data_IF_159640414603
#
_entry.id   IF_159640414603
#
_cell.length_a   1.000
_cell.length_b   1.000
_cell.length_c   1.000
_cell.angle_alpha   90.00
_cell.angle_beta   90.00
_cell.angle_gamma   90.00
#
_symmetry.space_group_name_H-M   'P 1'
#
loop_
_entity.id
_entity.type
_entity.pdbx_description
1 polymer ?
#
# COMPACT_ATOMS: atom_id res chain seq x y z
N UNK A 1 0.14 -25.51 32.01
CA UNK A 1 1.00 -24.20 31.35
C UNK A 1 -0.72 -24.14 30.40
N UNK A 2 -0.44 -22.51 30.10
CA UNK A 2 -1.81 -22.23 29.27
C UNK A 2 -1.17 -22.02 27.83
N UNK A 3 -1.78 -22.21 26.75
CA UNK A 3 -1.96 -21.83 25.11
C UNK A 3 -2.72 -22.04 24.92
N UNK A 4 -3.09 -22.36 23.35
CA UNK A 4 -4.07 -22.46 22.35
C UNK A 4 -3.96 -23.40 21.32
N UNK A 5 -5.35 -23.64 21.08
CA UNK A 5 -5.37 -25.34 20.28
C UNK A 5 -6.04 -24.98 19.01
N UNK A 6 -6.14 -25.49 17.86
CA UNK A 6 -6.91 -25.11 16.75
C UNK A 6 -7.11 -26.75 16.52
N UNK A 7 -8.60 -26.70 16.06
CA UNK A 7 -9.36 -27.72 15.32
C UNK A 7 -9.81 -28.04 14.31
N UNK A 8 -10.44 -28.38 13.97
CA UNK A 8 -11.63 -28.45 12.63
C UNK A 8 -12.63 -28.00 13.37
N UNK A 9 -13.56 -27.48 11.97
CA UNK A 9 -14.90 -27.24 12.36
C UNK A 9 -15.67 -28.25 13.64
N UNK A 10 -15.62 -29.60 13.46
CA UNK A 10 -16.41 -30.21 14.43
C UNK A 10 -15.70 -30.60 15.31
N UNK A 11 -15.06 -29.89 15.81
CA UNK A 11 -13.99 -29.72 16.85
C UNK A 11 -13.23 -31.42 17.02
N UNK A 12 -12.73 -31.76 16.04
CA UNK A 12 -11.94 -32.90 15.58
C UNK A 12 -10.36 -32.18 15.98
N UNK A 13 -9.54 -33.26 16.22
CA UNK A 13 -8.08 -33.05 15.61
C UNK A 13 -7.26 -34.22 15.70
N UNK A 14 -6.87 -34.73 14.38
CA UNK A 14 -6.57 -36.04 14.36
C UNK A 14 -6.83 -37.37 14.49
N UNK A 15 -8.85 -37.12 14.20
CA UNK A 15 -9.63 -37.97 14.34
C UNK A 15 -9.84 -38.13 15.60
N UNK A 16 -10.03 -37.63 16.64
CA UNK A 16 -10.24 -37.62 18.15
C UNK A 16 -11.18 -36.37 18.50
N UNK A 17 -12.29 -36.37 18.83
CA UNK A 17 -12.95 -35.67 18.99
C UNK A 17 -12.92 -34.85 20.16
N UNK A 18 -12.81 -33.36 20.32
CA UNK A 18 -12.73 -32.45 22.04
C UNK A 18 -14.05 -31.86 22.05
N UNK A 19 -13.73 -31.19 23.03
CA UNK A 19 -15.60 -30.40 23.85
C UNK A 19 -14.82 -29.60 25.08
N UNK A 20 -15.38 -28.43 24.90
CA UNK A 20 -15.05 -27.13 25.52
C UNK A 20 -15.65 -27.68 27.20
N UNK A 21 -14.73 -27.15 28.03
CA UNK A 21 -15.06 -27.61 29.54
C UNK A 21 -14.58 -29.05 30.07
N UNK A 22 -14.00 -29.77 28.76
CA UNK A 22 -13.90 -30.96 29.27
C UNK A 22 -12.02 -31.22 29.46
N UNK A 23 -11.77 -32.48 30.06
CA UNK A 23 -10.15 -32.71 30.18
C UNK A 23 -10.00 -33.89 29.37
N UNK A 24 -8.91 -34.18 29.19
CA UNK A 24 -8.22 -35.03 28.21
C UNK A 24 -6.82 -35.62 28.50
N UNK A 25 -6.97 -37.07 28.06
CA UNK A 25 -5.54 -37.62 28.90
C UNK A 25 -5.51 -38.22 27.71
N UNK A 26 -3.94 -38.44 27.53
CA UNK A 26 -3.20 -39.22 26.55
C UNK A 26 -2.24 -40.70 27.19
N UNK A 27 -2.85 -41.76 26.99
CA UNK A 27 -2.33 -42.44 28.08
C UNK A 27 -1.16 -43.62 26.85
N UNK A 28 0.28 -43.58 27.57
CA UNK A 28 1.79 -44.34 27.02
C UNK A 28 2.95 -42.92 26.57
N UNK A 29 3.90 -43.02 25.83
CA UNK A 29 4.20 -42.26 25.80
C UNK A 29 4.10 -40.77 24.43
N UNK A 30 4.40 -39.99 24.69
CA UNK A 30 3.59 -38.70 23.98
C UNK A 30 5.28 -38.24 23.88
N UNK A 31 5.22 -37.62 22.57
CA UNK A 31 6.28 -36.47 22.55
C UNK A 31 6.00 -35.40 20.93
N UNK A 32 7.14 -34.31 20.80
CA UNK A 32 6.60 -33.39 20.17
C UNK A 32 6.50 -33.71 19.04
N UNK A 33 6.58 -34.92 18.38
CA UNK A 33 6.56 -35.43 16.56
C UNK A 33 5.77 -36.37 16.33
N UNK A 34 5.26 -37.15 18.16
CA UNK A 34 4.57 -38.80 17.97
C UNK A 34 3.83 -38.26 18.76
N UNK A 35 3.03 -38.90 19.17
CA UNK A 35 2.09 -38.90 19.97
C UNK A 35 1.54 -37.98 21.13
N UNK A 36 0.23 -37.81 21.31
CA UNK A 36 -0.04 -36.46 22.39
C UNK A 36 -1.52 -35.97 22.35
N UNK A 37 -1.35 -34.96 23.12
CA UNK A 37 -2.12 -34.26 23.12
C UNK A 37 -1.48 -32.62 22.80
N UNK A 38 -1.24 -32.31 21.42
CA UNK A 38 -0.88 -30.68 20.67
C UNK A 38 -1.19 -29.61 20.85
N UNK A 39 -0.51 -28.59 21.37
CA UNK A 39 -1.11 -27.26 21.79
C UNK A 39 0.12 -26.28 21.50
N UNK A 40 0.10 -25.07 21.25
CA UNK A 40 0.81 -23.84 21.27
C UNK A 40 0.58 -22.50 22.29
N UNK A 41 2.07 -22.24 22.56
CA UNK A 41 1.98 -21.25 23.76
C UNK A 41 1.66 -20.06 23.28
N UNK A 42 1.85 -19.98 21.82
CA UNK A 42 1.19 -18.34 20.88
C UNK A 42 0.16 -18.97 20.10
N UNK A 43 -0.68 -17.78 19.38
CA UNK A 43 -1.60 -18.57 19.23
C UNK A 43 -1.22 -18.82 17.61
N UNK A 44 -0.23 -17.58 17.32
CA UNK A 44 -0.13 -17.16 15.89
C UNK A 44 0.54 -18.86 15.77
N UNK A 45 1.80 -19.60 16.23
CA UNK A 45 1.85 -20.37 15.90
C UNK A 45 1.16 -22.02 15.19
N UNK A 46 0.17 -22.09 16.20
CA UNK A 46 -0.91 -22.76 15.96
C UNK A 46 -1.52 -23.08 13.87
N UNK A 47 -1.91 -21.61 13.43
CA UNK A 47 -1.59 -21.55 12.15
C UNK A 47 -0.48 -21.73 11.26
N UNK A 48 0.65 -22.26 11.86
CA UNK A 48 1.33 -22.76 11.02
C UNK A 48 1.14 -24.44 10.58
N UNK A 49 0.06 -25.00 11.47
CA UNK A 49 -0.51 -26.26 11.44
C UNK A 49 -1.67 -26.36 11.23
N UNK A 50 -2.12 -25.20 11.12
CA UNK A 50 -4.02 -24.82 10.57
C UNK A 50 -4.07 -23.71 9.78
N UNK A 51 -4.43 -24.10 8.52
CA UNK A 51 -4.92 -22.76 7.73
C UNK A 51 -5.92 -21.71 8.33
N UNK A 52 -5.17 -20.49 7.99
CA UNK A 52 -6.00 -19.52 8.81
C UNK A 52 -7.67 -19.13 8.08
N UNK A 53 -8.62 -20.09 8.90
CA UNK A 53 -9.90 -19.91 8.73
C UNK A 53 -11.03 -19.90 9.35
N UNK A 54 -11.60 -19.12 9.32
CA UNK A 54 -12.68 -18.82 10.16
C UNK A 54 -13.54 -19.87 10.69
N UNK A 55 -13.29 -21.23 10.01
CA UNK A 55 -14.15 -22.02 10.17
C UNK A 55 -13.66 -22.89 10.92
N UNK A 56 -12.39 -22.93 11.30
CA UNK A 56 -11.87 -23.75 12.74
C UNK A 56 -12.30 -23.01 13.57
N UNK A 57 -11.99 -24.13 14.46
CA UNK A 57 -12.35 -23.99 16.09
C UNK A 57 -10.82 -23.95 17.06
N UNK A 58 -11.06 -22.82 17.88
CA UNK A 58 -9.49 -22.14 18.42
C UNK A 58 -9.97 -21.84 19.76
N UNK A 59 -9.20 -22.82 20.45
CA UNK A 59 -9.71 -22.93 21.88
C UNK A 59 -8.44 -22.03 22.68
N UNK A 60 -8.66 -21.24 24.38
CA UNK A 60 -7.60 -21.50 24.75
C UNK A 60 -7.58 -22.47 25.77
N UNK A 61 -6.39 -23.48 25.98
CA UNK A 61 -6.38 -24.44 26.81
C UNK A 61 -5.18 -24.25 27.87
N UNK A 62 -5.45 -25.26 28.76
CA UNK A 62 -4.45 -25.49 30.01
C UNK A 62 -3.97 -26.70 29.77
N UNK A 63 -2.37 -27.41 29.41
CA UNK A 63 -1.70 -28.52 30.36
C UNK A 63 -1.88 -28.46 31.22
N UNK A 64 -1.89 -29.98 31.87
CA UNK A 64 -2.42 -29.66 33.36
C UNK A 64 -1.43 -31.23 33.84
N UNK A 65 -1.02 -31.84 33.01
CA UNK A 65 0.20 -33.17 32.96
C UNK A 65 1.47 -32.68 32.81
N UNK A 66 2.44 -33.19 32.52
CA UNK A 66 3.24 -33.31 31.62
C UNK A 66 3.52 -32.71 30.93
N UNK A 67 4.53 -31.83 30.58
CA UNK A 67 4.70 -30.86 29.42
C UNK A 67 6.13 -31.30 28.63
N UNK A 68 6.03 -31.55 27.31
CA UNK A 68 7.37 -31.04 26.28
C UNK A 68 6.77 -30.33 24.97
N UNK A 69 8.06 -29.22 25.19
CA UNK A 69 7.46 -27.79 24.45
C UNK A 69 8.93 -27.92 23.25
N UNK A 70 8.77 -27.72 22.26
CA UNK A 70 9.79 -26.95 21.09
C UNK A 70 10.12 -25.68 20.81
N UNK A 71 10.30 -25.16 19.53
CA UNK A 71 10.22 -23.47 19.50
C UNK A 71 8.35 -22.88 19.25
N UNK A 72 8.00 -23.67 18.32
CA UNK A 72 6.37 -23.13 18.20
C UNK A 72 5.45 -23.94 18.31
N UNK A 73 5.47 -25.28 19.10
CA UNK A 73 4.67 -25.94 19.89
C UNK A 73 4.69 -26.82 20.67
N UNK A 74 3.71 -27.52 22.15
CA UNK A 74 3.89 -27.74 23.13
C UNK A 74 2.90 -29.20 22.66
N UNK A 75 3.29 -30.36 23.40
CA UNK A 75 2.71 -30.85 23.86
C UNK A 75 2.51 -31.87 25.20
N UNK A 76 1.41 -32.13 25.70
CA UNK A 76 1.11 -33.04 27.27
C UNK A 76 0.56 -34.02 27.33
N UNK A 77 0.69 -34.77 27.91
CA UNK A 77 -0.33 -35.96 28.42
C UNK A 77 -2.03 -35.86 29.08
N UNK A 78 -1.93 -34.60 29.39
CA UNK A 78 -3.55 -34.22 30.34
C UNK A 78 -3.67 -32.67 29.80
N UNK A 79 -4.54 -32.75 28.81
CA UNK A 79 -5.04 -31.04 28.08
C UNK A 79 -6.22 -30.66 28.36
N UNK A 80 -6.89 -29.59 29.25
CA UNK A 80 -8.17 -29.30 29.30
C UNK A 80 -8.48 -27.89 28.20
N UNK A 81 -9.92 -28.18 27.64
CA UNK A 81 -9.77 -27.24 27.00
C UNK A 81 -10.90 -25.94 27.35
N UNK A 82 -10.47 -24.76 27.42
CA UNK A 82 -11.22 -24.12 28.62
C UNK A 82 -12.07 -23.36 28.26
N UNK A 83 -11.99 -22.56 26.95
CA UNK A 83 -13.23 -21.99 26.35
C UNK A 83 -12.62 -21.95 24.86
N UNK A 84 -13.89 -21.91 23.93
CA UNK A 84 -13.52 -21.33 22.14
C UNK A 84 -13.32 -19.56 22.24
N UNK A 85 -12.53 -19.05 21.52
CA UNK A 85 -11.81 -18.11 21.09
C UNK A 85 -13.36 -17.85 19.98
N UNK A 86 -13.47 -17.05 20.45
CA UNK A 86 -14.66 -16.21 18.83
C UNK A 86 -13.54 -15.89 17.83
N UNK A 87 -13.75 -15.67 16.62
CA UNK A 87 -12.71 -15.74 15.34
C UNK A 87 -12.67 -13.83 15.53
N UNK A 88 -13.11 -13.10 16.01
CA UNK A 88 -12.83 -11.22 16.51
C UNK A 88 -12.13 -11.59 17.48
N UNK A 89 -12.10 -12.77 18.46
CA UNK A 89 -11.24 -11.96 19.62
C UNK A 89 -9.57 -12.87 18.53
N UNK A 90 -9.74 -14.04 17.59
CA UNK A 90 -8.49 -14.25 17.22
C UNK A 90 -7.72 -13.22 16.53
N UNK A 91 -8.86 -12.36 15.46
CA UNK A 91 -7.83 -11.14 14.64
C UNK A 91 -7.64 -10.26 15.59
N UNK A 92 -8.25 -10.16 16.84
CA UNK A 92 -7.72 -8.59 17.48
C UNK A 92 -6.54 -9.66 18.59
N UNK A 93 -6.35 -10.21 18.48
CA UNK A 93 -4.81 -11.32 19.26
C UNK A 93 -3.72 -11.32 18.23
N UNK A 94 -3.91 -11.42 16.94
CA UNK A 94 -2.98 -11.85 15.73
C UNK A 94 -2.76 -10.10 14.99
N UNK A 95 -3.64 -9.09 15.36
CA UNK A 95 -3.25 -8.16 14.70
C UNK A 95 -3.22 -6.72 15.95
N UNK A 96 -2.07 -5.72 15.62
CA UNK A 96 -2.21 -4.49 16.13
C UNK A 96 -3.42 -3.56 15.38
N UNK A 97 -4.49 -2.98 16.24
CA UNK A 97 -5.06 -2.18 15.77
C UNK A 97 -7.16 -2.93 15.29
N UNK A 98 -7.59 -2.19 14.46
CA UNK A 98 -8.83 -2.28 14.60
C UNK A 98 -9.54 -2.87 12.50
N UNK A 99 -9.97 -3.83 12.71
CA UNK A 99 -11.09 -3.96 11.49
C UNK A 99 -10.13 -4.46 10.70
N UNK A 100 -8.81 -4.93 11.05
CA UNK A 100 -7.93 -5.83 10.10
C UNK A 100 -8.39 -7.17 10.04
N UNK A 101 -8.20 -7.88 8.71
CA UNK A 101 -8.55 -9.15 8.25
C UNK A 101 -7.35 -9.76 7.60
N UNK A 102 -7.10 -11.41 7.96
CA UNK A 102 -5.87 -11.64 8.36
C UNK A 102 -5.27 -11.93 9.04
N UNK A 103 -3.52 -12.50 9.03
CA UNK A 103 -2.55 -12.61 10.23
C UNK A 103 -1.53 -11.46 10.41
N UNK A 104 -0.74 -11.09 11.94
CA UNK A 104 0.43 -10.22 11.64
C UNK A 104 0.11 -9.04 10.73
N UNK A 105 -1.12 -8.10 10.65
CA UNK A 105 -1.17 -6.51 10.53
C UNK A 105 -0.94 -6.06 11.71
N UNK A 106 -0.46 -4.59 11.52
CA UNK A 106 -0.40 -3.39 12.38
C UNK A 106 -0.90 -2.21 11.82
N UNK A 107 -2.12 -1.87 12.41
CA UNK A 107 -2.73 -0.30 12.36
C UNK A 107 -4.18 -0.88 11.68
N UNK A 108 -4.94 -0.34 10.96
CA UNK A 108 -6.34 -0.12 10.87
C UNK A 108 -6.50 -0.65 9.26
N UNK A 109 -7.79 -1.25 9.08
CA UNK A 109 -8.67 -1.49 8.16
C UNK A 109 -7.57 -1.95 7.00
N UNK A 110 -6.61 -2.83 7.24
CA UNK A 110 -5.49 -3.86 6.69
C UNK A 110 -6.75 -5.40 5.96
N UNK A 111 -6.69 -5.97 4.94
CA UNK A 111 -7.06 -6.83 4.52
C UNK A 111 -6.09 -7.73 3.94
N UNK A 112 -5.51 -8.74 4.55
CA UNK A 112 -4.24 -10.17 3.62
C UNK A 112 -3.63 -10.08 5.11
N UNK A 113 -1.66 -10.23 4.74
CA UNK A 113 -1.49 -10.26 6.12
C UNK A 113 -0.15 -9.73 5.63
N UNK A 114 0.51 -9.28 7.27
CA UNK A 114 1.41 -9.06 7.37
C UNK A 114 1.56 -7.53 6.86
N UNK A 115 0.96 -6.72 7.01
CA UNK A 115 0.71 -5.27 6.37
C UNK A 115 0.99 -4.11 7.95
N UNK A 116 1.75 -3.22 7.52
CA UNK A 116 1.76 -2.26 8.39
C UNK A 116 1.49 -0.96 7.97
N UNK A 117 0.33 -0.24 8.88
CA UNK A 117 -0.24 1.31 8.41
C UNK A 117 -1.91 0.66 8.38
N UNK A 118 -2.08 1.43 7.34
CA UNK A 118 -3.59 1.76 7.07
C UNK A 118 -4.57 1.24 5.99
N UNK A 119 -5.61 0.54 5.26
CA UNK A 119 -6.04 0.55 4.27
C UNK A 119 -5.29 -0.13 3.27
N UNK A 120 -4.84 -0.74 3.92
CA UNK A 120 -3.97 -1.42 2.69
C UNK A 120 -4.80 -3.27 2.32
N UNK A 121 -4.91 -3.22 1.35
CA UNK A 121 -5.20 -4.65 0.55
C UNK A 121 -4.34 -5.42 -0.13
N UNK A 122 -4.31 -6.36 0.25
CA UNK A 122 -2.87 -7.53 -0.10
C UNK A 122 -1.97 -7.91 0.52
N UNK A 123 -0.79 -8.07 1.18
CA UNK A 123 0.04 -8.96 1.82
C UNK A 123 1.64 -8.28 1.98
N UNK A 124 2.45 -7.87 2.73
CA UNK A 124 3.42 -7.49 3.06
C UNK A 124 3.35 -6.07 2.56
N UNK A 125 2.17 -5.13 2.76
CA UNK A 125 2.65 -3.74 2.40
C UNK A 125 3.05 -2.98 3.53
N UNK A 126 3.98 -2.08 3.25
CA UNK A 126 4.68 -0.51 4.46
C UNK A 126 3.95 0.50 4.00
N UNK A 127 2.67 0.85 4.77
CA UNK A 127 1.92 2.56 4.63
C UNK A 127 0.90 2.29 4.36
N UNK A 128 0.37 3.21 3.75
CA UNK A 128 -1.39 3.61 4.23
C UNK A 128 -2.13 3.34 2.39
N UNK A 129 -2.93 2.90 2.14
CA UNK A 129 -3.41 2.43 1.04
C UNK A 129 -3.20 1.78 -0.15
N UNK A 130 -2.51 0.81 -0.59
CA UNK A 130 -1.81 -0.02 -0.73
C UNK A 130 -2.42 -1.08 -1.79
N UNK A 131 -2.69 -0.98 -3.00
CA UNK A 131 -3.35 -2.50 -3.26
C UNK A 131 -2.67 -3.29 -3.87
N UNK A 132 -2.30 -4.63 -3.43
CA UNK A 132 -1.69 -5.10 -4.12
C UNK A 132 -0.42 -5.82 -3.03
N UNK A 133 0.65 -6.40 -3.20
CA UNK A 133 1.60 -7.21 -2.18
C UNK A 133 2.86 -6.53 -2.12
N UNK A 134 4.02 -6.38 -1.16
CA UNK A 134 5.06 -5.95 -1.16
C UNK A 134 5.59 -4.25 -1.38
N UNK A 135 4.58 -3.33 -1.25
CA UNK A 135 4.23 -2.53 -1.86
C UNK A 135 4.91 -1.31 -0.38
N UNK A 136 5.85 -0.53 -0.80
CA UNK A 136 6.50 0.18 0.06
C UNK A 136 6.16 2.05 0.07
N UNK A 137 5.49 2.38 0.90
CA UNK A 137 4.93 3.85 0.89
C UNK A 137 3.66 3.96 1.03
N UNK A 138 2.70 4.43 -0.19
CA UNK A 138 1.53 5.08 -0.02
C UNK A 138 1.06 5.13 -1.22
N UNK A 139 -0.35 4.85 -1.68
CA UNK A 139 -1.31 4.70 -2.68
C UNK A 139 -0.79 4.02 -3.94
N UNK A 140 0.21 3.33 -3.29
CA UNK A 140 0.24 1.88 -4.19
C UNK A 140 -0.43 1.23 -5.09
N UNK A 141 -0.52 0.86 -6.85
CA UNK A 141 -1.33 0.17 -6.94
C UNK A 141 -0.48 -1.13 -7.47
N UNK A 142 -0.93 -2.52 -7.38
CA UNK A 142 -0.25 -3.02 -7.98
C UNK A 142 0.97 -3.83 -6.95
N UNK A 143 2.52 -4.53 -7.40
CA UNK A 143 3.34 -5.36 -6.45
C UNK A 143 4.34 -4.63 -6.08
N UNK A 144 5.02 -4.80 -5.58
CA UNK A 144 6.92 -4.23 -5.33
C UNK A 144 6.98 -3.08 -5.64
N UNK A 145 6.09 -1.95 -5.85
CA UNK A 145 6.32 -0.73 -5.70
C UNK A 145 7.01 -0.17 -4.38
N UNK A 146 8.27 0.77 -4.49
CA UNK A 146 8.54 1.90 -3.42
C UNK A 146 8.40 2.92 -3.78
N UNK A 147 7.73 3.98 -3.06
CA UNK A 147 7.33 5.33 -3.29
C UNK A 147 5.99 5.12 -3.17
N UNK A 148 5.34 6.45 -4.02
CA UNK A 148 3.89 6.95 -3.73
C UNK A 148 3.36 6.78 -5.27
N UNK A 149 2.28 6.31 -5.22
CA UNK A 149 1.09 7.14 -6.20
C UNK A 149 1.60 6.17 -7.58
N UNK A 150 2.18 4.67 -7.67
CA UNK A 150 2.67 4.18 -8.73
C UNK A 150 1.32 3.14 -8.92
N UNK A 151 1.64 2.78 -9.73
CA UNK A 151 0.58 2.00 -10.63
C UNK A 151 1.04 1.15 -11.58
N UNK A 152 1.02 -0.26 -11.57
CA UNK A 152 1.56 -1.08 -12.12
C UNK A 152 2.86 -2.02 -10.81
N UNK A 153 3.90 -2.68 -11.76
CA UNK A 153 4.54 -3.43 -11.21
C UNK A 153 5.89 -3.09 -10.61
N UNK A 154 6.65 -3.09 -9.91
CA UNK A 154 8.25 -3.10 -9.26
C UNK A 154 8.93 -1.61 -10.28
N UNK A 155 8.07 -0.25 -9.91
CA UNK A 155 8.30 1.08 -9.71
C UNK A 155 9.11 1.20 -8.62
N UNK A 156 10.34 2.02 -8.74
CA UNK A 156 10.86 2.81 -7.78
C UNK A 156 10.38 4.31 -7.79
N UNK A 157 9.92 4.95 -7.14
CA UNK A 157 10.19 6.56 -7.32
C UNK A 157 8.26 6.65 -6.94
N UNK A 158 8.26 8.14 -7.36
CA UNK A 158 6.67 8.44 -7.46
C UNK A 158 6.06 8.65 -8.56
N UNK A 159 4.90 8.23 -8.62
CA UNK A 159 3.72 8.48 -9.47
C UNK A 159 4.21 8.37 -11.27
N UNK A 160 4.51 7.43 -11.13
CA UNK A 160 4.85 5.98 -11.79
C UNK A 160 3.61 5.39 -12.59
N UNK A 161 3.40 5.21 -13.85
CA UNK A 161 2.19 4.35 -14.30
C UNK A 161 2.75 3.45 -15.86
N UNK A 162 2.62 1.75 -15.68
CA UNK A 162 3.57 1.43 -15.68
C UNK A 162 4.64 0.47 -15.22
N UNK A 163 5.22 -0.68 -15.38
CA UNK A 163 5.92 -1.70 -14.73
C UNK A 163 7.92 -1.08 -14.97
N UNK A 164 8.65 -1.46 -14.29
CA UNK A 164 9.77 -1.74 -13.70
C UNK A 164 10.45 -0.04 -13.64
N UNK A 165 9.67 0.81 -13.67
CA UNK A 165 10.39 2.28 -14.00
C UNK A 165 11.45 2.50 -12.74
N UNK A 166 12.39 3.22 -12.75
CA UNK A 166 13.10 3.99 -11.44
C UNK A 166 13.39 5.84 -11.98
N UNK A 167 12.60 6.58 -11.04
CA UNK A 167 12.63 8.25 -11.20
C UNK A 167 10.90 8.40 -10.97
N UNK A 168 10.60 9.60 -11.40
CA UNK A 168 9.55 10.09 -11.05
C UNK A 168 8.80 10.22 -12.07
N UNK A 169 7.35 10.39 -12.24
CA UNK A 169 5.84 10.68 -13.50
C UNK A 169 6.61 9.71 -14.40
N UNK A 170 7.33 8.63 -14.81
CA UNK A 170 7.23 8.04 -15.88
C UNK A 170 5.72 7.18 -16.33
N UNK A 171 5.82 7.24 -17.68
CA UNK A 171 4.50 6.47 -18.23
C UNK A 171 4.89 5.62 -18.94
N UNK A 172 4.79 4.37 -18.94
CA UNK A 172 5.19 2.98 -19.78
C UNK A 172 6.11 2.40 -18.69
N UNK A 173 6.73 1.69 -19.40
CA UNK A 173 8.27 0.39 -18.99
C UNK A 173 8.91 0.94 -18.90
N UNK A 174 10.16 -0.09 -17.92
CA UNK A 174 11.38 -0.08 -17.85
C UNK A 174 12.06 1.56 -18.24
N UNK A 175 11.64 2.42 -17.64
CA UNK A 175 12.38 3.81 -17.82
C UNK A 175 12.99 3.99 -16.68
N UNK A 176 14.03 4.40 -16.56
CA UNK A 176 15.40 4.77 -15.55
C UNK A 176 15.66 6.22 -15.51
N UNK A 177 14.77 6.94 -15.56
CA UNK A 177 14.75 8.76 -15.79
C UNK A 177 13.80 9.30 -15.15
N UNK A 178 13.15 10.61 -15.00
CA UNK A 178 12.16 11.13 -14.69
C UNK A 178 11.15 11.74 -16.15
N UNK A 179 9.77 11.56 -15.79
CA UNK A 179 9.34 12.42 -16.51
C UNK A 179 9.03 11.65 -18.48
N UNK A 180 9.35 10.00 -17.84
CA UNK A 180 9.11 9.53 -19.79
C UNK A 180 8.46 9.08 -19.81
N UNK A 181 7.70 9.72 -21.17
CA UNK A 181 6.43 8.19 -21.59
C UNK A 181 6.59 7.06 -22.12
N UNK A 182 7.92 6.87 -22.62
CA UNK A 182 8.69 5.79 -23.30
C UNK A 182 8.81 4.65 -23.07
N UNK A 183 9.27 3.91 -23.54
CA UNK A 183 9.53 2.66 -22.76
C UNK A 183 11.71 2.27 -23.31
N UNK A 184 11.80 2.01 -21.79
CA UNK A 184 13.59 1.91 -21.90
C UNK A 184 14.18 3.70 -22.44
N UNK A 185 13.52 4.35 -21.91
CA UNK A 185 13.95 5.01 -22.05
C UNK A 185 15.02 4.93 -20.46
N UNK A 186 16.60 5.87 -21.17
CA UNK A 186 17.81 5.82 -19.75
C UNK A 186 18.24 7.47 -19.70
N UNK A 187 18.00 8.67 -20.78
CA UNK A 187 18.34 10.13 -20.73
C UNK A 187 16.63 10.55 -20.55
N UNK A 188 16.57 11.40 -19.95
CA UNK A 188 15.30 12.55 -19.97
C UNK A 188 14.83 12.90 -21.14
N UNK A 189 13.57 12.68 -21.34
CA UNK A 189 13.20 12.96 -23.02
C UNK A 189 13.15 14.54 -23.08
N UNK A 190 13.55 15.23 -24.01
CA UNK A 190 13.22 16.24 -24.24
C UNK A 190 11.89 17.62 -23.89
N UNK A 191 12.18 18.36 -22.82
CA UNK A 191 11.75 19.21 -22.63
C UNK A 191 10.86 20.00 -23.03
N UNK A 192 9.51 19.74 -23.42
CA UNK A 192 9.01 20.79 -25.08
C UNK A 192 8.48 21.85 -24.40
N UNK A 193 9.00 23.25 -24.79
CA UNK A 193 8.01 23.99 -24.90
C UNK A 193 8.02 24.88 -26.34
N UNK A 194 6.28 25.05 -26.61
CA UNK A 194 5.79 25.62 -28.11
C UNK A 194 6.07 24.44 -28.88
N UNK A 195 5.94 23.79 -28.90
CA UNK A 195 5.82 22.35 -29.50
C UNK A 195 7.11 21.97 -30.07
N UNK A 196 8.00 22.52 -29.31
CA UNK A 196 9.97 22.37 -30.08
C UNK A 196 10.49 22.00 -28.85
N UNK A 197 11.43 21.03 -28.71
CA UNK A 197 12.58 20.38 -28.01
C UNK A 197 13.39 22.36 -27.24
N UNK A 198 12.86 22.42 -25.95
CA UNK A 198 13.49 23.36 -25.13
C UNK A 198 15.23 23.30 -24.69
N UNK A 199 15.59 24.46 -25.39
CA UNK A 199 16.94 24.91 -24.68
C UNK A 199 17.31 24.87 -23.01
N UNK A 200 15.83 24.76 -22.48
CA UNK A 200 16.33 24.57 -21.02
C UNK A 200 15.48 23.59 -20.30
N UNK A 201 16.10 22.84 -19.48
CA UNK A 201 15.44 22.21 -18.96
C UNK A 201 13.82 22.22 -18.42
N UNK A 202 13.26 21.02 -17.35
CA UNK A 202 11.83 21.15 -17.13
C UNK A 202 12.08 22.08 -15.60
N UNK A 203 12.94 21.64 -15.07
CA UNK A 203 13.11 22.70 -13.31
C UNK A 203 13.69 23.81 -14.34
N UNK A 204 14.41 24.52 -14.92
CA UNK A 204 14.63 25.83 -15.00
C UNK A 204 12.94 26.61 -15.64
N UNK A 205 12.36 25.72 -16.29
CA UNK A 205 11.35 26.52 -16.77
C UNK A 205 10.35 26.91 -15.50
N UNK A 206 10.10 25.62 -14.75
CA UNK A 206 9.62 25.42 -13.50
C UNK A 206 9.90 26.68 -12.93
N UNK A 207 10.95 27.14 -12.83
CA UNK A 207 11.85 28.63 -11.76
C UNK A 207 11.94 29.83 -12.44
N UNK A 208 11.70 29.75 -13.55
CA UNK A 208 11.86 31.26 -14.39
C UNK A 208 10.27 31.94 -14.04
N UNK A 209 11.22 33.50 -14.45
CA UNK A 209 9.82 34.41 -14.09
C UNK A 209 8.60 34.54 -15.22
N UNK A 210 8.85 33.87 -16.29
CA UNK A 210 7.82 33.63 -17.37
C UNK A 210 6.24 32.60 -16.79
N UNK A 211 7.02 31.06 -16.37
CA UNK A 211 6.65 30.36 -15.73
C UNK A 211 5.80 30.40 -14.61
N UNK A 212 6.18 31.58 -13.31
CA UNK A 212 5.98 32.48 -12.01
C UNK A 212 4.63 33.42 -12.90
N UNK A 213 4.98 34.18 -13.92
CA UNK A 213 3.49 34.90 -14.18
C UNK A 213 2.49 33.97 -14.44
N UNK A 214 2.80 33.08 -15.62
CA UNK A 214 1.95 32.02 -15.60
C UNK A 214 1.11 31.32 -15.14
N UNK A 215 1.84 31.03 -13.64
CA UNK A 215 0.91 30.69 -12.34
C UNK A 215 -0.35 31.61 -12.13
N UNK A 216 -0.23 32.73 -11.64
CA UNK A 216 -0.67 33.85 -11.37
C UNK A 216 -2.24 33.39 -12.24
N UNK A 217 -2.67 32.65 -13.65
CA UNK A 217 -3.97 32.41 -14.00
C UNK A 217 -4.50 32.03 -13.05
N UNK A 218 -5.95 32.66 -12.65
CA UNK A 218 -6.68 32.11 -11.44
C UNK A 218 -8.32 31.80 -12.95
N UNK A 219 -8.81 30.36 -12.42
CA UNK A 219 -9.81 29.93 -12.93
C UNK A 219 -11.11 29.54 -12.06
N UNK A 220 -11.32 30.91 -11.25
CA UNK A 220 -12.12 30.76 -10.60
C UNK A 220 -12.29 32.04 -10.04
N UNK A 221 -13.12 33.23 -9.83
CA UNK A 221 -13.47 34.53 -9.33
C UNK A 221 -13.35 34.43 -7.36
N UNK A 222 -13.35 35.80 -7.46
CA UNK A 222 -13.87 35.92 -5.75
C UNK A 222 -14.43 35.27 -4.74
N UNK A 223 -15.36 34.70 -5.89
CA UNK A 223 -16.67 34.40 -5.17
C UNK A 223 -16.59 32.47 -5.55
N UNK A 224 -15.68 32.19 -6.46
CA UNK A 224 -15.68 30.76 -6.53
C UNK A 224 -16.03 29.96 -7.37
N UNK A 225 -16.74 31.18 -8.63
CA UNK A 225 -17.53 30.93 -9.65
C UNK A 225 -16.72 30.31 -10.63
N UNK A 226 -16.28 28.98 -11.32
CA UNK A 226 -15.46 28.96 -12.63
C UNK A 226 -15.31 29.89 -13.48
N UNK A 227 -14.20 30.56 -14.27
CA UNK A 227 -13.67 31.17 -14.88
C UNK A 227 -13.40 30.27 -16.34
N UNK A 228 -14.33 30.63 -17.89
CA UNK A 228 -13.54 29.87 -18.88
C UNK A 228 -11.89 30.00 -18.87
N UNK A 229 -11.58 29.02 -19.34
CA UNK A 229 -10.04 29.32 -19.49
C UNK A 229 -9.38 30.43 -20.41
N UNK A 230 -9.96 30.80 -21.55
CA UNK A 230 -9.39 31.80 -22.05
C UNK A 230 -9.83 33.41 -21.71
N UNK A 231 -11.08 33.68 -21.25
CA UNK A 231 -10.62 34.52 -20.42
C UNK A 231 -10.09 34.99 -19.18
N UNK A 232 -10.05 33.86 -18.23
CA UNK A 232 -9.08 33.72 -17.47
C UNK A 232 -7.84 34.63 -17.59
N UNK A 233 -6.95 33.96 -18.89
CA UNK A 233 -5.92 33.90 -19.89
C UNK A 233 -6.30 35.78 -20.07
N UNK A 234 -6.97 36.34 -20.57
CA UNK A 234 -7.51 37.54 -21.15
C UNK A 234 -7.22 38.80 -19.31
N UNK A 235 -7.85 37.99 -18.66
CA UNK A 235 -8.15 38.81 -17.75
C UNK A 235 -6.27 39.03 -17.02
N UNK A 236 -6.07 38.10 -16.32
CA UNK A 236 -4.61 37.96 -16.34
C UNK A 236 -3.33 38.90 -16.99
N UNK A 237 -3.94 38.79 -18.69
CA UNK A 237 -3.00 39.59 -19.64
C UNK A 237 -3.19 40.70 -19.49
N UNK A 238 -4.76 41.93 -19.13
CA UNK A 238 -4.35 42.41 -19.05
C UNK A 238 -3.92 43.30 -17.59
N UNK A 239 -3.90 43.20 -16.60
CA UNK A 239 -3.69 43.04 -16.03
C UNK A 239 -1.78 42.72 -15.60
N UNK A 240 -0.75 42.35 -16.53
CA UNK A 240 0.59 42.07 -16.49
C UNK A 240 0.65 44.23 -17.05
N UNK A 241 1.99 44.08 -16.44
CA UNK A 241 2.70 45.36 -16.73
C UNK A 241 3.85 44.50 -18.08
N UNK A 242 3.99 46.05 -18.59
CA UNK A 242 4.39 45.74 -20.26
C UNK A 242 5.97 44.65 -20.10
N UNK A 243 6.68 45.17 -19.08
CA UNK A 243 7.60 44.13 -18.76
C UNK A 243 7.43 42.80 -18.66
N UNK A 244 6.09 42.72 -18.03
CA UNK A 244 5.91 40.97 -17.62
C UNK A 244 5.23 40.65 -18.70
N UNK A 245 4.42 40.60 -19.74
CA UNK A 245 4.11 40.76 -21.07
C UNK A 245 5.29 40.05 -21.68
N UNK A 246 6.47 41.20 -21.66
CA UNK A 246 7.84 40.95 -22.48
C UNK A 246 8.61 39.51 -21.74
N UNK A 247 8.50 39.58 -20.29
CA UNK A 247 8.95 38.48 -20.18
C UNK A 247 8.24 37.12 -20.49
N UNK A 248 6.72 37.16 -20.29
CA UNK A 248 6.02 35.81 -21.43
C UNK A 248 6.38 35.58 -22.32
N UNK A 249 6.35 36.77 -23.52
CA UNK A 249 7.02 36.54 -24.78
C UNK A 249 8.29 36.02 -24.67
N UNK A 250 9.37 36.00 -23.85
CA UNK A 250 10.74 35.83 -23.69
C UNK A 250 11.08 34.30 -23.28
N UNK A 251 9.80 33.74 -23.09
CA UNK A 251 9.90 32.09 -22.82
C UNK A 251 10.40 30.96 -23.79
N UNK A 252 11.49 30.80 -23.98
CA UNK A 252 12.26 29.82 -25.26
C UNK A 252 11.33 29.12 -25.88
N UNK A 253 11.47 29.11 -27.31
CA UNK A 253 10.71 29.14 -28.35
C UNK A 253 9.28 29.78 -28.27
N UNK A 254 8.93 31.14 -28.01
CA UNK A 254 7.67 31.21 -27.66
C UNK A 254 7.09 31.45 -28.92
N UNK A 255 5.73 31.11 -29.92
CA UNK A 255 5.34 31.25 -31.01
C UNK A 255 3.93 31.77 -30.68
N UNK A 256 3.43 33.24 -31.03
CA UNK A 256 2.53 33.90 -30.99
C UNK A 256 1.35 33.11 -31.79
N UNK A 257 1.57 32.48 -32.82
CA UNK A 257 0.13 31.54 -33.15
C UNK A 257 -0.41 30.65 -31.75
N UNK A 258 0.62 29.53 -31.68
CA UNK A 258 0.57 28.94 -30.38
C UNK A 258 -0.19 29.24 -29.13
N UNK A 259 0.31 30.58 -28.40
CA UNK A 259 0.17 31.79 -27.64
C UNK A 259 -1.72 32.32 -27.95
N UNK A 260 -1.63 32.63 -28.94
CA UNK A 260 -3.24 33.16 -29.49
C UNK A 260 -4.19 31.54 -29.39
N UNK A 261 -3.96 30.70 -29.88
CA UNK A 261 -4.75 29.17 -30.05
C UNK A 261 -5.02 28.57 -28.21
N UNK A 262 -3.98 28.60 -27.53
CA UNK A 262 -4.12 28.09 -26.62
C UNK A 262 -4.55 29.19 -25.31
N UNK A 263 -4.26 30.45 -25.40
CA UNK A 263 -4.77 31.45 -24.49
C UNK A 263 -6.20 32.42 -25.16
N UNK A 264 -6.01 32.64 -26.34
CA UNK A 264 -6.79 33.72 -27.12
C UNK A 264 -6.08 35.31 -27.07
N UNK A 265 -5.35 35.07 -26.45
CA UNK A 265 -4.28 36.62 -26.77
C UNK A 265 -3.80 36.67 -28.04
N UNK A 266 -4.12 37.95 -28.88
CA UNK A 266 -2.67 38.05 -30.03
C UNK A 266 -1.84 38.94 -29.61
N UNK A 267 -0.63 38.83 -29.80
CA UNK A 267 0.57 39.38 -28.75
C UNK A 267 0.96 40.01 -30.70
#
# INVERSE_FOLDING_TARGET
MKGYKVFNKDWTCRGFQYEVGKTFTHEGHFGLCNAGLHFCQQLNDCFDYYPFNPENKVAEVEALGEVESGDDKSVTNKLAIIRELTWQEVLDMLNTGKGNTGRGNSGHYNSGDSNSGHYNSGHYNSGNRNSGNRNSGHYNSGNRNSGHYNSGDSNSGHYNSGDSNSGDSNSGNFNSTDYSSGSFCSEEQPFILFNKPSPITRDEFKWSDGARICRRLKLVDDEGTKIEYKAAWTTLWDELSNPEKITVQSIPNFDADVFEVITGIRV
#
